data_IF_415605648279
#
_entry.id   IF_415605648279
#
_cell.length_a   1.000
_cell.length_b   1.000
_cell.length_c   1.000
_cell.angle_alpha   90.00
_cell.angle_beta   90.00
_cell.angle_gamma   90.00
#
_symmetry.space_group_name_H-M   'P 1'
#
loop_
_entity.id
_entity.type
_entity.pdbx_description
1 polymer ?
#
# COMPACT_ATOMS: atom_id res chain seq x y z
N UNK A 1 10.64 -28.18 8.40
CA UNK A 1 11.89 -28.05 7.38
C UNK A 1 11.36 -26.75 6.45
N UNK A 2 11.78 -25.60 6.59
CA UNK A 2 12.30 -24.63 6.05
C UNK A 2 12.40 -24.51 4.64
N UNK A 3 11.63 -24.57 3.95
CA UNK A 3 12.16 -23.80 2.45
C UNK A 3 12.84 -23.05 2.06
N UNK A 4 14.21 -23.17 1.32
CA UNK A 4 14.88 -22.15 1.63
C UNK A 4 13.91 -21.00 0.43
N UNK A 5 14.69 -19.77 0.90
CA UNK A 5 14.00 -18.43 -0.07
C UNK A 5 14.03 -18.68 -1.73
N UNK A 6 12.82 -18.97 -2.56
CA UNK A 6 13.08 -19.46 -4.10
C UNK A 6 14.09 -18.73 -4.78
N UNK A 7 14.83 -19.60 -5.39
CA UNK A 7 16.42 -18.74 -6.14
C UNK A 7 15.98 -17.61 -7.42
N UNK A 8 16.10 -16.83 -7.92
CA UNK A 8 16.20 -16.18 -8.59
C UNK A 8 15.56 -17.42 -10.07
N UNK A 9 15.65 -18.04 -10.46
CA UNK A 9 15.78 -19.05 -11.52
C UNK A 9 14.45 -19.84 -10.75
N UNK A 10 13.95 -19.35 -10.04
CA UNK A 10 12.53 -21.05 -9.71
C UNK A 10 11.23 -19.61 -9.86
N UNK A 11 11.54 -18.28 -9.77
CA UNK A 11 10.52 -17.16 -9.41
C UNK A 11 9.11 -17.08 -10.53
N UNK A 12 9.35 -18.28 -11.73
CA UNK A 12 8.26 -18.61 -12.49
C UNK A 12 8.56 -17.43 -13.73
N UNK A 13 7.28 -17.42 -14.55
CA UNK A 13 7.20 -16.59 -16.20
C UNK A 13 7.28 -14.79 -15.10
N UNK A 14 8.37 -14.04 -15.54
CA UNK A 14 8.28 -12.80 -14.75
C UNK A 14 7.29 -11.88 -15.66
N UNK A 15 6.93 -12.16 -17.24
CA UNK A 15 5.87 -11.74 -18.13
C UNK A 15 4.61 -12.18 -17.49
N UNK A 16 3.84 -11.59 -16.91
CA UNK A 16 2.38 -12.14 -16.73
C UNK A 16 1.79 -11.20 -16.42
N UNK A 17 0.13 -11.13 -17.28
CA UNK A 17 -0.64 -9.50 -16.85
C UNK A 17 -0.50 -9.26 -16.16
N UNK A 18 -0.44 -9.84 -14.68
CA UNK A 18 -0.75 -8.93 -13.53
C UNK A 18 0.56 -8.40 -13.19
N UNK A 19 1.54 -9.01 -13.45
CA UNK A 19 3.13 -8.48 -13.01
C UNK A 19 3.16 -7.21 -14.11
N UNK A 20 2.89 -7.12 -15.53
CA UNK A 20 2.49 -6.10 -16.48
C UNK A 20 1.42 -5.21 -15.87
N UNK A 21 0.37 -5.20 -15.24
CA UNK A 21 -0.68 -4.50 -14.84
C UNK A 21 -0.25 -3.24 -13.20
N UNK A 22 0.90 -4.69 -12.80
CA UNK A 22 1.41 -3.76 -11.26
C UNK A 22 2.44 -2.90 -12.04
N UNK A 23 3.16 -3.23 -13.07
CA UNK A 23 4.30 -1.93 -13.56
C UNK A 23 3.40 -1.33 -14.24
N UNK A 24 2.66 -1.57 -14.99
CA UNK A 24 1.89 -0.06 -15.78
C UNK A 24 1.69 0.70 -14.74
N UNK A 25 0.90 0.35 -13.37
CA UNK A 25 0.34 0.95 -11.95
C UNK A 25 1.38 1.82 -11.68
N UNK A 26 2.61 1.49 -11.45
CA UNK A 26 3.96 2.02 -11.40
C UNK A 26 4.14 3.55 -12.04
N UNK A 27 4.32 3.13 -13.48
CA UNK A 27 4.68 4.15 -14.10
C UNK A 27 3.36 5.06 -14.23
N UNK A 28 2.41 4.80 -14.06
CA UNK A 28 0.83 5.62 -13.90
C UNK A 28 1.49 7.06 -13.28
N UNK A 29 1.96 6.25 -11.69
CA UNK A 29 2.16 6.94 -10.82
C UNK A 29 2.76 8.57 -10.82
N UNK A 30 4.13 8.05 -11.67
CA UNK A 30 4.87 9.10 -12.16
C UNK A 30 4.11 10.50 -12.88
N UNK A 31 3.64 10.32 -13.49
CA UNK A 31 2.86 11.60 -14.23
C UNK A 31 1.96 12.00 -13.08
N UNK A 32 1.34 11.26 -12.35
CA UNK A 32 0.14 11.64 -11.34
C UNK A 32 1.34 12.50 -10.39
N UNK A 33 2.14 12.08 -9.67
CA UNK A 33 3.10 13.04 -9.11
C UNK A 33 3.75 14.08 -9.32
N UNK A 34 3.88 13.88 -10.71
CA UNK A 34 4.82 15.18 -11.42
C UNK A 34 3.73 16.06 -11.89
N UNK A 35 2.42 15.84 -12.54
CA UNK A 35 1.23 17.09 -11.85
C UNK A 35 0.93 17.36 -11.42
N UNK A 36 1.16 16.93 -10.34
CA UNK A 36 0.78 17.33 -8.56
C UNK A 36 1.69 18.60 -8.18
N UNK A 37 3.26 17.82 -8.17
CA UNK A 37 3.79 18.84 -8.12
C UNK A 37 4.15 20.17 -9.26
N UNK A 38 3.96 20.04 -10.57
CA UNK A 38 4.16 21.63 -11.13
C UNK A 38 2.70 22.19 -11.51
N UNK A 39 1.71 21.86 -10.28
CA UNK A 39 0.35 21.73 -9.94
C UNK A 39 -0.35 22.40 -11.61
N UNK A 40 -0.37 21.01 -12.34
CA UNK A 40 -0.78 20.68 -13.37
C UNK A 40 -2.93 20.71 -13.34
N UNK A 41 -3.36 20.03 -14.44
CA UNK A 41 -4.73 20.14 -14.15
C UNK A 41 -5.07 18.98 -13.77
N UNK A 42 -6.46 19.98 -12.85
CA UNK A 42 -6.96 18.50 -12.01
C UNK A 42 -7.27 17.02 -12.42
N UNK A 43 -8.30 17.77 -14.02
CA UNK A 43 -9.01 16.67 -14.32
C UNK A 43 -7.79 15.29 -14.77
N UNK A 44 -6.62 15.75 -15.51
CA UNK A 44 -5.49 14.87 -15.73
C UNK A 44 -5.32 14.11 -14.55
N UNK A 45 -4.77 15.16 -13.02
CA UNK A 45 -4.65 13.98 -11.82
C UNK A 45 -6.01 13.04 -11.54
N UNK A 46 -6.78 12.99 -11.71
CA UNK A 46 -8.31 12.50 -11.46
C UNK A 46 -8.04 11.42 -12.67
N UNK A 47 -8.34 11.84 -13.59
CA UNK A 47 -8.24 10.47 -14.95
C UNK A 47 -7.22 9.73 -13.82
N UNK A 48 -6.21 9.76 -14.14
CA UNK A 48 -4.83 8.60 -14.37
C UNK A 48 -4.92 8.38 -12.94
N UNK A 49 -5.43 9.07 -11.92
CA UNK A 49 -5.54 8.04 -10.50
C UNK A 49 -6.91 7.20 -10.52
N UNK A 50 -8.39 7.23 -11.07
CA UNK A 50 -8.77 6.94 -11.58
C UNK A 50 -8.27 5.28 -12.74
N UNK A 51 -7.45 5.69 -13.24
CA UNK A 51 -7.32 4.24 -13.99
C UNK A 51 -5.97 3.83 -13.35
N UNK A 52 -4.92 4.43 -12.36
CA UNK A 52 -4.68 3.46 -11.87
C UNK A 52 -5.58 2.61 -10.45
N UNK A 53 -6.81 3.30 -10.09
CA UNK A 53 -7.28 2.32 -9.40
C UNK A 53 -8.44 0.72 -10.19
N UNK A 54 -8.52 1.39 -11.44
CA UNK A 54 -8.98 0.47 -12.25
C UNK A 54 -7.95 -0.39 -12.81
N UNK A 55 -6.54 0.02 -12.76
CA UNK A 55 -6.05 -1.34 -13.01
C UNK A 55 -5.49 -2.39 -12.05
N UNK A 56 -5.88 -1.91 -10.72
CA UNK A 56 -5.51 -2.46 -9.60
C UNK A 56 -6.74 -3.50 -9.67
N UNK A 57 -7.93 -3.10 -9.83
CA UNK A 57 -9.19 -3.53 -9.89
C UNK A 57 -9.33 -4.63 -10.94
N UNK A 58 -8.91 -4.65 -12.17
CA UNK A 58 -8.41 -5.58 -13.41
C UNK A 58 -7.44 -6.47 -12.94
N UNK A 59 -6.34 -6.33 -12.34
CA UNK A 59 -5.08 -7.31 -12.12
C UNK A 59 -5.75 -8.52 -11.08
N UNK A 60 -6.36 -7.76 -10.00
CA UNK A 60 -7.14 -8.73 -8.91
C UNK A 60 -8.04 -9.39 -9.84
N UNK A 61 -8.73 -9.52 -10.37
CA UNK A 61 -9.61 -10.04 -11.06
C UNK A 61 -8.99 -11.21 -12.49
N UNK A 62 -8.18 -10.36 -12.70
CA UNK A 62 -7.89 -10.93 -13.93
C UNK A 62 -6.78 -12.12 -13.56
N UNK A 63 -5.95 -12.17 -12.11
CA UNK A 63 -5.48 -13.43 -11.70
C UNK A 63 -6.03 -14.45 -11.66
N UNK A 64 -7.33 -13.94 -11.00
CA UNK A 64 -8.08 -14.83 -10.23
C UNK A 64 -8.88 -15.67 -11.35
N UNK A 65 -9.25 -15.23 -12.02
CA UNK A 65 -9.74 -16.06 -13.47
C UNK A 65 -8.27 -16.86 -14.22
N UNK A 66 -7.66 -16.62 -14.95
CA UNK A 66 -6.23 -17.03 -15.55
C UNK A 66 -5.36 -18.24 -14.75
N UNK A 67 -5.70 -18.22 -13.61
CA UNK A 67 -4.87 -19.27 -12.84
C UNK A 67 -3.48 -18.85 -12.82
N UNK A 68 -2.92 -17.87 -13.18
CA UNK A 68 -1.35 -17.38 -13.64
C UNK A 68 -1.12 -16.08 -12.47
N UNK A 69 -1.18 -17.48 -11.47
CA UNK A 69 -0.38 -16.90 -10.28
C UNK A 69 1.41 -17.28 -10.13
N UNK A 70 1.81 -15.54 -10.73
CA UNK A 70 3.24 -15.72 -10.51
C UNK A 70 3.74 -15.46 -9.24
N UNK A 71 5.65 -16.37 -8.77
CA UNK A 71 6.38 -15.41 -7.85
C UNK A 71 6.55 -14.19 -7.46
N UNK A 72 6.60 -13.45 -8.80
CA UNK A 72 7.06 -12.48 -9.04
C UNK A 72 6.28 -11.61 -8.90
N UNK A 73 4.67 -11.49 -9.15
CA UNK A 73 3.34 -10.89 -8.75
C UNK A 73 3.23 -10.74 -7.22
N UNK A 74 3.64 -12.09 -6.22
CA UNK A 74 3.51 -11.63 -5.33
C UNK A 74 4.63 -10.99 -4.48
N UNK A 75 5.56 -10.24 -5.28
CA UNK A 75 6.74 -8.92 -4.86
C UNK A 75 6.38 -8.31 -5.50
N UNK A 76 6.03 -8.12 -6.58
CA UNK A 76 5.60 -6.84 -7.67
C UNK A 76 3.94 -6.42 -6.70
N UNK A 77 3.27 -6.65 -6.74
CA UNK A 77 1.51 -6.66 -5.94
C UNK A 77 2.17 -5.62 -4.59
N UNK A 78 2.75 -6.13 -3.79
CA UNK A 78 2.67 -5.48 -2.38
C UNK A 78 3.68 -4.19 -2.56
N UNK A 79 4.75 -4.08 -3.53
CA UNK A 79 5.25 -2.94 -3.81
C UNK A 79 4.82 -1.55 -4.37
N UNK A 80 4.29 -1.99 -5.43
CA UNK A 80 2.94 -1.09 -5.97
C UNK A 80 2.07 -0.83 -5.58
N UNK A 81 1.61 -1.65 -4.64
CA UNK A 81 0.34 -0.80 -3.90
C UNK A 81 1.08 -0.06 -2.47
N UNK A 82 1.84 -0.24 -1.71
CA UNK A 82 2.77 0.49 -0.69
C UNK A 82 3.24 1.69 -1.42
N UNK A 83 3.99 1.89 -2.97
CA UNK A 83 4.79 2.67 -3.25
C UNK A 83 3.80 3.97 -3.93
N UNK A 84 2.68 3.21 -4.06
CA UNK A 84 1.62 4.22 -4.98
C UNK A 84 1.09 5.47 -3.84
N UNK A 85 0.17 4.45 -3.05
CA UNK A 85 -0.10 5.29 -1.90
C UNK A 85 0.75 7.09 -1.14
N UNK A 86 2.34 6.42 -0.97
CA UNK A 86 3.10 6.83 -0.41
C UNK A 86 3.65 7.89 -1.35
N UNK A 87 3.64 7.82 -2.89
CA UNK A 87 4.36 8.71 -3.45
C UNK A 87 3.39 9.96 -4.00
N UNK A 88 1.94 9.43 -4.24
CA UNK A 88 0.87 10.43 -3.93
C UNK A 88 1.40 11.56 -2.69
N UNK A 89 1.56 10.89 -1.36
CA UNK A 89 1.28 11.80 -0.18
C UNK A 89 2.64 12.53 -0.34
N UNK A 90 3.77 11.78 -0.58
CA UNK A 90 5.26 12.59 -0.84
C UNK A 90 5.12 13.94 -1.82
N UNK A 91 4.29 13.86 -2.95
CA UNK A 91 4.18 14.65 -3.77
C UNK A 91 3.65 16.29 -3.14
N UNK A 92 2.45 15.85 -2.62
CA UNK A 92 1.37 16.84 -1.47
C UNK A 92 2.27 17.40 -0.76
N UNK A 93 3.01 16.56 0.11
CA UNK A 93 3.92 17.17 1.12
C UNK A 93 5.16 17.82 0.26
N UNK A 94 5.43 17.50 -0.57
CA UNK A 94 6.56 18.34 -1.44
C UNK A 94 5.92 20.24 -1.78
N UNK A 95 4.73 19.99 -2.01
CA UNK A 95 3.98 21.37 -2.64
C UNK A 95 3.00 21.58 -1.26
N UNK A 96 3.83 21.77 -0.06
CA UNK A 96 3.07 21.94 1.18
C UNK A 96 1.45 22.09 1.38
N UNK A 97 0.75 20.91 0.74
CA UNK A 97 -0.46 20.61 0.80
C UNK A 97 -0.72 19.61 1.88
N UNK A 98 0.43 19.11 2.61
CA UNK A 98 -0.33 17.69 3.28
C UNK A 98 1.60 18.40 4.07
N UNK A 99 1.52 18.14 5.93
CA UNK A 99 2.56 18.63 6.51
C UNK A 99 3.44 17.31 6.21
N UNK A 100 4.22 17.76 6.80
CA UNK A 100 5.98 16.62 6.69
C UNK A 100 5.63 15.37 8.06
N UNK A 101 5.03 15.75 9.38
CA UNK A 101 4.72 15.09 10.09
C UNK A 101 3.76 13.70 9.54
N UNK A 102 2.81 14.47 9.00
CA UNK A 102 1.96 13.04 8.41
C UNK A 102 2.34 12.31 7.55
N UNK A 103 3.09 12.67 6.52
CA UNK A 103 4.06 11.37 5.45
C UNK A 103 4.80 10.87 6.19
N UNK A 104 5.42 11.34 7.42
CA UNK A 104 6.30 10.39 8.62
C UNK A 104 5.24 9.61 9.23
N UNK A 105 4.57 9.77 10.20
CA UNK A 105 3.75 8.89 10.41
C UNK A 105 3.41 7.91 9.46
N UNK A 106 2.58 7.73 8.34
CA UNK A 106 2.45 6.80 7.56
C UNK A 106 3.71 6.01 6.74
N UNK A 107 5.00 6.69 6.64
CA UNK A 107 5.90 6.40 5.91
C UNK A 107 6.74 5.07 7.60
N UNK A 108 6.82 5.33 8.66
CA UNK A 108 6.91 4.68 9.73
C UNK A 108 5.94 3.73 9.88
N UNK A 109 4.85 3.71 9.82
CA UNK A 109 3.62 2.23 9.63
C UNK A 109 4.04 1.68 8.82
N UNK A 110 4.49 1.82 7.54
CA UNK A 110 4.08 0.94 6.43
C UNK A 110 5.58 0.45 6.43
N UNK A 111 6.43 1.09 6.54
CA UNK A 111 8.39 0.22 6.69
C UNK A 111 8.33 -0.48 7.90
N UNK A 112 7.51 -0.47 9.31
CA UNK A 112 7.28 -1.27 10.20
C UNK A 112 6.79 -2.36 10.18
N UNK A 113 5.52 -2.23 9.23
CA UNK A 113 4.87 -3.44 9.20
C UNK A 113 5.22 -4.54 8.05
N UNK A 114 5.95 -3.51 7.15
CA UNK A 114 6.80 -4.46 5.91
C UNK A 114 8.08 -5.59 7.00
N UNK A 115 8.91 -4.69 7.47
CA UNK A 115 9.94 -5.22 8.21
C UNK A 115 9.27 -6.43 9.55
N UNK A 116 8.56 -6.06 10.12
CA UNK A 116 7.36 -7.04 10.73
C UNK A 116 7.24 -8.08 10.17
N UNK A 117 6.51 -8.34 8.85
CA UNK A 117 5.95 -8.97 7.90
C UNK A 117 7.35 -9.78 7.62
N UNK A 118 7.99 -9.01 7.22
CA UNK A 118 9.44 -10.41 6.56
C UNK A 118 9.58 -10.61 7.57
N UNK A 119 10.53 -10.13 8.80
CA UNK A 119 10.83 -10.77 9.80
C UNK A 119 10.46 -12.04 10.47
N UNK A 120 8.97 -12.40 10.45
CA UNK A 120 8.20 -13.07 10.67
C UNK A 120 8.31 -14.24 9.58
N UNK A 121 8.38 -13.58 7.96
CA UNK A 121 8.45 -14.64 7.25
C UNK A 121 9.55 -15.24 7.35
N UNK A 122 10.39 -14.84 7.68
CA UNK A 122 11.96 -15.52 7.30
C UNK A 122 11.88 -16.71 8.86
N UNK A 123 10.89 -16.16 10.15
CA UNK A 123 11.31 -16.90 11.27
C UNK A 123 10.25 -17.86 10.90
N UNK A 124 8.94 -17.84 10.61
CA UNK A 124 8.10 -18.85 10.71
C UNK A 124 7.99 -19.76 8.98
N UNK A 125 8.24 -18.90 8.19
CA UNK A 125 8.04 -19.66 6.93
C UNK A 125 6.92 -19.32 6.37
N UNK A 126 5.81 -18.32 7.46
CA UNK A 126 4.38 -18.16 7.12
C UNK A 126 4.00 -16.73 6.28
N UNK A 127 3.33 -16.39 5.29
CA UNK A 127 3.14 -15.10 5.00
C UNK A 127 1.75 -14.76 5.68
N UNK A 128 2.02 -13.45 6.65
CA UNK A 128 0.85 -12.71 6.98
C UNK A 128 0.04 -12.27 6.37
N UNK A 129 -1.32 -12.65 6.41
CA UNK A 129 -2.47 -12.10 5.57
C UNK A 129 -2.59 -10.40 6.11
N UNK A 130 -2.91 -9.53 5.03
CA UNK A 130 -3.24 -8.53 6.20
C UNK A 130 -4.82 -8.15 6.39
N UNK A 131 -4.57 -7.26 7.62
CA UNK A 131 -5.83 -7.32 8.20
C UNK A 131 -6.90 -6.31 7.42
N UNK A 132 -8.15 -6.36 7.76
CA UNK A 132 -9.06 -5.66 7.31
C UNK A 132 -9.04 -3.80 7.99
N UNK A 133 -8.79 -3.94 9.17
CA UNK A 133 -8.04 -2.49 9.52
C UNK A 133 -7.09 -1.66 8.45
N UNK A 134 -6.27 -2.55 8.39
CA UNK A 134 -4.88 -1.78 7.43
C UNK A 134 -5.89 -1.23 6.09
N UNK A 135 -6.84 -2.13 5.17
CA UNK A 135 -7.47 -1.49 4.04
C UNK A 135 -8.09 -0.16 4.67
N UNK A 136 -8.89 -0.16 5.53
CA UNK A 136 -9.92 0.91 6.27
C UNK A 136 -9.01 1.86 6.48
N UNK A 137 -7.24 1.93 7.07
CA UNK A 137 -7.01 2.81 7.20
C UNK A 137 -6.10 3.38 5.88
N UNK A 138 -5.70 3.06 4.80
CA UNK A 138 -5.32 2.89 3.47
C UNK A 138 -6.87 3.81 2.64
N UNK A 139 -7.54 3.45 2.57
CA UNK A 139 -8.99 4.33 2.39
C UNK A 139 -8.92 5.62 3.06
N UNK A 140 -8.56 5.58 4.47
CA UNK A 140 -8.41 7.15 5.02
C UNK A 140 -7.47 8.14 4.36
N UNK A 141 -6.21 7.42 3.82
CA UNK A 141 -4.77 8.00 3.34
C UNK A 141 -5.91 8.45 2.12
N UNK A 142 -6.33 7.83 0.99
CA UNK A 142 -6.91 8.32 -0.19
C UNK A 142 -7.60 9.19 -0.18
N UNK A 143 -8.35 9.26 1.20
CA UNK A 143 -9.76 10.80 1.20
C UNK A 143 -8.48 11.93 1.61
N UNK A 144 -8.07 12.05 1.98
CA UNK A 144 -6.83 12.72 2.70
C UNK A 144 -6.09 13.22 1.68
N UNK A 145 -5.80 12.28 1.02
CA UNK A 145 -5.27 12.85 -0.05
C UNK A 145 -6.03 13.40 -1.27
N UNK A 146 -7.26 12.79 -1.47
CA UNK A 146 -8.09 13.68 -2.59
C UNK A 146 -8.56 15.13 -2.33
N UNK A 147 -8.60 15.16 -0.54
CA UNK A 147 -9.28 16.29 0.56
C UNK A 147 -7.75 17.29 -0.40
N UNK A 148 -6.88 17.03 -0.09
CA UNK A 148 -5.65 17.70 -0.09
C UNK A 148 -5.65 18.59 -1.89
N UNK A 149 -5.85 17.47 -2.52
CA UNK A 149 -5.56 17.60 -3.72
C UNK A 149 -7.04 18.75 -4.66
N UNK A 150 -7.80 18.26 -3.82
CA UNK A 150 -9.23 19.22 -4.52
C UNK A 150 -8.91 20.89 -3.56
N UNK A 151 -8.20 20.74 -2.79
CA UNK A 151 -7.79 22.49 -2.05
C UNK A 151 -8.39 22.45 -1.08
N UNK A 152 -9.49 21.52 -0.54
CA UNK A 152 -10.62 21.63 0.49
C UNK A 152 -10.04 22.29 1.57
N UNK A 153 -11.02 23.31 2.10
CA UNK A 153 -10.64 24.15 3.22
C UNK A 153 -9.90 23.54 4.59
N UNK A 154 -9.21 24.78 5.32
CA UNK A 154 -8.72 23.73 6.47
C UNK A 154 -8.94 23.32 7.30
N UNK A 155 -10.24 23.44 7.99
CA UNK A 155 -10.92 22.41 8.87
C UNK A 155 -11.27 21.15 8.49
N UNK A 156 -11.63 21.60 7.11
CA UNK A 156 -11.63 19.68 6.21
C UNK A 156 -10.90 19.36 6.37
N UNK A 157 -9.79 19.81 6.01
CA UNK A 157 -8.22 19.27 5.64
C UNK A 157 -7.80 18.69 6.94
N UNK A 158 -7.70 19.34 8.17
CA UNK A 158 -7.58 19.21 9.63
C UNK A 158 -8.09 17.72 9.83
N UNK A 159 -9.13 17.85 9.63
CA UNK A 159 -9.94 16.66 10.16
C UNK A 159 -10.04 15.14 9.48
N UNK A 160 -9.62 15.56 7.85
CA UNK A 160 -9.08 14.56 7.59
C UNK A 160 -8.01 14.08 7.71
N UNK A 161 -6.82 14.66 7.86
CA UNK A 161 -5.47 14.28 8.41
C UNK A 161 -5.43 13.75 9.88
N UNK A 162 -6.28 14.21 10.84
CA UNK A 162 -6.19 13.59 12.13
C UNK A 162 -6.72 12.07 12.23
N UNK A 163 -8.26 12.34 11.30
CA UNK A 163 -8.78 11.02 11.35
C UNK A 163 -8.66 9.91 10.54
N UNK A 164 -7.44 9.97 9.57
CA UNK A 164 -6.62 9.00 9.36
C UNK A 164 -5.25 8.97 10.35
N UNK A 165 -4.92 9.92 10.78
CA UNK A 165 -3.81 9.44 11.81
C UNK A 165 -4.81 7.92 12.71
N UNK A 166 -5.35 8.70 13.30
CA UNK A 166 -6.20 7.63 14.04
C UNK A 166 -6.39 6.50 13.63
N UNK A 167 -6.51 6.36 12.39
CA UNK A 167 -6.85 4.84 11.59
C UNK A 167 -5.65 4.52 11.56
N UNK A 168 -4.59 4.85 11.23
CA UNK A 168 -2.84 4.22 10.91
C UNK A 168 -3.05 3.91 12.40
N UNK A 169 -2.97 4.60 13.60
CA UNK A 169 -2.40 4.51 14.80
C UNK A 169 -2.79 3.34 14.98
N UNK A 170 -4.49 3.53 15.11
CA UNK A 170 -4.93 1.90 15.28
C UNK A 170 -4.84 0.61 14.66
N UNK A 171 -4.62 0.92 13.20
CA UNK A 171 -3.95 -0.09 12.47
C UNK A 171 -2.59 -1.21 13.00
N UNK A 172 -1.71 0.78 13.35
CA UNK A 172 -0.23 0.02 13.71
C UNK A 172 -0.29 -0.61 15.22
N UNK A 173 -1.18 -0.44 16.06
CA UNK A 173 -1.35 -1.14 17.54
C UNK A 173 -1.62 -2.82 16.77
N UNK A 174 -2.66 -2.68 16.29
CA UNK A 174 -3.71 -4.39 15.59
C UNK A 174 -2.33 -5.36 15.13
N UNK A 175 -1.40 -4.83 14.13
CA UNK A 175 -0.38 -5.19 13.23
C UNK A 175 0.62 -5.63 14.60
N UNK A 176 1.30 -4.72 15.72
CA UNK A 176 1.99 -4.79 16.58
C UNK A 176 1.88 -6.09 16.96
N UNK A 177 0.07 -5.90 18.19
CA UNK A 177 -0.29 -7.04 18.88
C UNK A 177 0.05 -8.65 17.97
N UNK A 178 -0.56 -8.59 17.02
CA UNK A 178 -0.53 -9.78 16.15
C UNK A 178 0.85 -10.21 16.21
N UNK A 179 2.07 -10.01 15.05
CA UNK A 179 3.28 -9.79 15.21
C UNK A 179 4.07 -10.18 16.67
N UNK A 180 3.48 -9.57 18.38
CA UNK A 180 3.77 -10.12 19.52
C UNK A 180 3.10 -11.60 19.38
N UNK A 181 1.81 -12.21 19.24
CA UNK A 181 1.46 -13.35 19.13
C UNK A 181 1.81 -13.65 18.36
N UNK A 182 2.04 -14.32 17.19
CA UNK A 182 3.15 -14.91 16.68
C UNK A 182 4.38 -15.36 16.99
N UNK A 183 5.15 -14.71 18.13
CA UNK A 183 6.04 -14.65 18.56
C UNK A 183 6.64 -15.23 19.72
N UNK A 184 5.10 -15.05 20.17
CA UNK A 184 4.94 -15.83 21.43
C UNK A 184 4.25 -17.34 21.51
N UNK A 185 3.50 -17.52 20.45
CA UNK A 185 2.57 -18.69 20.39
C UNK A 185 2.07 -18.72 18.83
N UNK A 186 2.57 -19.73 18.07
CA UNK A 186 2.38 -19.97 16.41
C UNK A 186 1.28 -20.06 15.96
N UNK A 187 0.31 -20.57 17.08
CA UNK A 187 -0.84 -21.68 17.05
C UNK A 187 -2.24 -20.47 17.11
N UNK A 188 -1.88 -19.59 18.12
CA UNK A 188 -2.92 -18.94 18.61
C UNK A 188 -3.69 -17.69 17.64
N UNK A 189 -3.60 -17.73 16.50
CA UNK A 189 -3.37 -16.18 15.44
C UNK A 189 -4.38 -16.39 14.03
N UNK A 190 -4.73 -18.18 14.47
CA UNK A 190 -5.96 -18.21 13.42
C UNK A 190 -7.36 -17.55 13.63
N UNK A 191 -7.37 -17.54 14.81
CA UNK A 191 -8.43 -16.78 15.52
C UNK A 191 -8.54 -15.09 15.21
N UNK A 192 -7.70 -14.39 14.91
CA UNK A 192 -7.69 -12.78 15.34
C UNK A 192 -7.84 -12.02 14.16
N UNK A 193 -8.37 -12.88 12.78
CA UNK A 193 -8.75 -12.75 11.34
C UNK A 193 -9.98 -11.46 11.09
#
# INVERSE_FOLDING_TARGET
MSQPAPKLSELGRFWTIPNILSMARLVIILPVTWLIVVDGPLWWIMVLLLLAIATDYFDGRVARWSDQVSDWGKVLDPMADKFGGGFVIAALTYIDALPLWFFLVLAIRDFSILAGGEYLRHKTGQIVASIWVGKIAVTGVAITALAALLKADEPVLLVCIWATVILLVYSFVRYFVRFFGYLRDPSSVQDLA
#
